data_IF_679364285472
#
_entry.id   IF_679364285472
#
_cell.length_a   1.000
_cell.length_b   1.000
_cell.length_c   1.000
_cell.angle_alpha   90.00
_cell.angle_beta   90.00
_cell.angle_gamma   90.00
#
_symmetry.space_group_name_H-M   'P 1'
#
loop_
_entity.id
_entity.type
_entity.pdbx_description
1 polymer ?
#
# COMPACT_ATOMS: atom_id res chain seq x y z
N UNK A 1 -15.55 1.96 -16.92
CA UNK A 1 -14.61 1.12 -16.32
C UNK A 1 -13.56 0.58 -17.39
N UNK A 2 -12.30 -0.50 -16.84
CA UNK A 2 -11.38 -0.81 -17.81
C UNK A 2 -11.82 -1.77 -18.58
N UNK A 3 -11.86 -1.82 -20.05
CA UNK A 3 -12.31 -3.27 -20.68
C UNK A 3 -10.91 -3.28 -21.60
N UNK A 4 -10.74 -4.34 -22.58
CA UNK A 4 -10.38 -5.15 -23.46
C UNK A 4 -10.63 -5.81 -24.27
N UNK A 5 -10.55 -5.55 -26.23
CA UNK A 5 -10.78 -6.24 -26.74
C UNK A 5 -10.21 -7.63 -27.10
N UNK A 6 -9.22 -7.61 -26.39
CA UNK A 6 -8.41 -9.25 -25.85
C UNK A 6 -9.09 -10.05 -24.98
N UNK A 7 -10.21 -9.53 -24.58
CA UNK A 7 -11.47 -10.66 -23.60
C UNK A 7 -12.22 -11.55 -24.17
N UNK A 8 -12.69 -10.39 -25.10
CA UNK A 8 -13.83 -10.70 -25.72
C UNK A 8 -13.70 -12.44 -26.75
N UNK A 9 -14.68 -13.30 -26.11
CA UNK A 9 -14.99 -14.51 -26.71
C UNK A 9 -13.94 -15.36 -25.90
N UNK A 10 -13.21 -14.79 -24.68
CA UNK A 10 -12.35 -16.15 -23.95
C UNK A 10 -13.42 -16.22 -22.91
N UNK A 11 -12.49 -17.32 -22.02
CA UNK A 11 -13.40 -17.88 -20.86
C UNK A 11 -11.96 -17.79 -19.62
N UNK A 12 -13.03 -16.68 -19.04
CA UNK A 12 -12.52 -16.54 -17.54
C UNK A 12 -12.44 -17.49 -15.72
N UNK A 13 -11.76 -18.27 -15.30
CA UNK A 13 -12.40 -18.61 -13.84
C UNK A 13 -11.59 -16.84 -13.07
N UNK A 14 -12.59 -16.55 -12.06
CA UNK A 14 -12.56 -15.70 -11.09
C UNK A 14 -12.70 -16.19 -9.54
N UNK A 15 -11.52 -16.28 -9.24
CA UNK A 15 -11.57 -16.94 -7.18
C UNK A 15 -11.30 -15.86 -6.70
N UNK A 16 -12.49 -15.44 -5.43
CA UNK A 16 -12.34 -14.48 -5.17
C UNK A 16 -13.28 -13.57 -5.24
N UNK A 17 -14.44 -13.08 -4.63
CA UNK A 17 -15.56 -12.18 -4.99
C UNK A 17 -15.64 -10.59 -4.16
N UNK A 18 -14.37 -10.28 -3.65
CA UNK A 18 -14.20 -9.30 -2.65
C UNK A 18 -14.28 -8.17 -3.35
N UNK A 19 -14.23 -6.79 -3.06
CA UNK A 19 -14.06 -5.65 -4.29
C UNK A 19 -13.39 -5.58 -5.15
N UNK A 20 -12.05 -6.15 -5.20
CA UNK A 20 -11.23 -5.99 -7.04
C UNK A 20 -11.97 -7.23 -7.64
N UNK A 21 -11.99 -8.53 -6.62
CA UNK A 21 -12.71 -9.98 -7.42
C UNK A 21 -14.31 -9.26 -8.29
N UNK A 22 -15.09 -8.71 -7.77
CA UNK A 22 -16.22 -8.15 -8.03
C UNK A 22 -16.01 -7.21 -9.45
N UNK A 23 -15.08 -6.26 -8.95
CA UNK A 23 -14.86 -5.17 -10.31
C UNK A 23 -13.74 -5.87 -11.52
N UNK A 24 -13.68 -7.15 -11.24
CA UNK A 24 -13.04 -7.60 -12.12
C UNK A 24 -14.18 -8.92 -13.04
N UNK A 25 -14.97 -8.99 -12.80
CA UNK A 25 -16.11 -9.98 -12.81
C UNK A 25 -16.55 -9.05 -14.37
N UNK A 26 -17.31 -8.17 -13.47
CA UNK A 26 -17.87 -6.84 -14.63
C UNK A 26 -17.30 -6.27 -15.63
N UNK A 27 -15.20 -5.98 -15.58
CA UNK A 27 -14.87 -5.43 -16.38
C UNK A 27 -14.49 -6.49 -17.21
N UNK A 28 -14.61 -8.23 -16.97
CA UNK A 28 -14.57 -9.18 -17.94
C UNK A 28 -15.84 -9.23 -19.03
N UNK A 29 -16.91 -9.06 -18.00
CA UNK A 29 -18.14 -9.27 -18.48
C UNK A 29 -18.33 -8.49 -19.88
N UNK A 30 -17.94 -6.79 -19.34
CA UNK A 30 -18.15 -5.52 -20.19
C UNK A 30 -17.33 -5.86 -21.32
N UNK A 31 -16.38 -6.64 -21.28
CA UNK A 31 -15.20 -6.60 -22.32
C UNK A 31 -16.21 -7.86 -22.88
N UNK A 32 -17.02 -8.66 -23.18
CA UNK A 32 -17.65 -9.54 -23.88
C UNK A 32 -17.17 -10.79 -23.42
N UNK A 33 -16.47 -11.47 -22.32
CA UNK A 33 -15.77 -12.56 -22.12
C UNK A 33 -16.85 -13.57 -20.89
N UNK A 34 -16.43 -14.90 -21.44
CA UNK A 34 -17.19 -15.44 -20.41
C UNK A 34 -16.56 -15.91 -19.44
N UNK A 35 -17.44 -15.98 -18.39
CA UNK A 35 -17.03 -16.18 -16.80
C UNK A 35 -17.31 -17.20 -15.71
N UNK A 36 -16.48 -17.48 -15.30
CA UNK A 36 -17.36 -18.33 -13.88
C UNK A 36 -16.59 -18.14 -12.67
N UNK A 37 -17.25 -17.28 -11.76
CA UNK A 37 -16.54 -16.65 -10.22
C UNK A 37 -17.06 -17.66 -9.19
N UNK A 38 -16.63 -17.79 -8.56
CA UNK A 38 -16.28 -18.11 -7.35
C UNK A 38 -15.74 -17.74 -6.14
N UNK A 39 -16.41 -17.40 -5.18
CA UNK A 39 -16.55 -17.20 -3.47
C UNK A 39 -17.00 -18.16 -2.78
N UNK A 40 -16.09 -18.49 -1.71
CA UNK A 40 -17.03 -19.55 -0.53
C UNK A 40 -17.69 -18.45 0.41
N UNK A 41 -17.76 -17.32 0.31
CA UNK A 41 -18.46 -16.53 1.35
C UNK A 41 -20.18 -16.14 -0.29
N UNK A 42 -21.03 -16.88 0.51
CA UNK A 42 -22.38 -17.24 -0.13
C UNK A 42 -22.96 -15.54 -0.51
N UNK A 43 -22.45 -14.85 0.68
CA UNK A 43 -23.43 -13.33 1.07
C UNK A 43 -22.23 -12.46 -0.14
N UNK A 44 -21.04 -12.56 -0.58
CA UNK A 44 -20.88 -12.03 -1.80
C UNK A 44 -21.14 -12.50 -3.12
N UNK A 45 -21.47 -13.86 -3.30
CA UNK A 45 -21.48 -14.55 -4.63
C UNK A 45 -23.44 -13.73 -4.73
N UNK A 46 -23.92 -13.72 -3.60
CA UNK A 46 -25.15 -13.04 -3.80
C UNK A 46 -25.52 -11.46 -4.40
N UNK A 47 -24.56 -10.85 -3.77
CA UNK A 47 -24.37 -9.62 -4.09
C UNK A 47 -24.03 -9.31 -5.51
N UNK A 48 -22.88 -9.86 -5.72
CA UNK A 48 -22.11 -9.69 -6.97
C UNK A 48 -23.08 -10.16 -7.98
N UNK A 49 -23.76 -11.07 -8.18
CA UNK A 49 -25.14 -11.83 -8.96
C UNK A 49 -26.00 -10.55 -9.20
N UNK A 50 -26.44 -10.04 -8.50
CA UNK A 50 -27.45 -9.06 -8.13
C UNK A 50 -26.94 -7.71 -8.89
N UNK A 51 -25.45 -7.73 -8.49
CA UNK A 51 -25.22 -6.27 -9.25
C UNK A 51 -24.69 -5.96 -10.84
N UNK A 52 -24.77 -7.49 -11.09
CA UNK A 52 -24.51 -7.77 -12.96
C UNK A 52 -25.74 -8.25 -13.53
N UNK A 53 -26.81 -8.45 -12.79
CA UNK A 53 -27.79 -8.66 -13.35
C UNK A 53 -28.54 -8.26 -14.70
N UNK A 54 -27.87 -6.75 -14.66
CA UNK A 54 -28.41 -5.91 -15.65
C UNK A 54 -27.24 -5.95 -17.03
N UNK A 55 -26.02 -6.19 -16.74
CA UNK A 55 -25.68 -6.89 -17.54
C UNK A 55 -25.25 -7.80 -18.28
N UNK A 56 -25.76 -8.97 -17.63
CA UNK A 56 -25.80 -9.87 -18.42
C UNK A 56 -27.34 -10.30 -19.20
N UNK A 57 -28.56 -9.33 -18.95
CA UNK A 57 -29.66 -9.36 -19.92
C UNK A 57 -28.68 -8.57 -21.41
N UNK A 58 -28.04 -6.96 -20.95
CA UNK A 58 -27.75 -6.32 -22.13
C UNK A 58 -27.02 -7.23 -23.09
N UNK A 59 -26.24 -7.78 -22.40
CA UNK A 59 -25.08 -8.98 -23.61
C UNK A 59 -25.71 -10.31 -23.81
N UNK A 60 -26.58 -10.30 -24.34
CA UNK A 60 -27.36 -11.87 -25.02
C UNK A 60 -26.53 -12.85 -25.09
N UNK A 61 -24.93 -12.37 -25.45
CA UNK A 61 -24.24 -13.72 -25.84
C UNK A 61 -22.98 -13.93 -24.57
N UNK A 62 -22.81 -13.86 -23.30
CA UNK A 62 -21.76 -13.87 -22.39
C UNK A 62 -22.22 -14.68 -21.44
N UNK A 63 -21.58 -15.71 -21.57
CA UNK A 63 -21.49 -16.82 -20.28
C UNK A 63 -21.03 -16.60 -18.91
N UNK A 64 -22.27 -16.09 -17.85
CA UNK A 64 -21.21 -15.50 -16.75
C UNK A 64 -22.53 -16.45 -15.58
N UNK A 65 -21.40 -17.55 -15.24
CA UNK A 65 -21.91 -18.25 -14.22
C UNK A 65 -20.95 -18.46 -12.73
N UNK A 66 -22.32 -18.62 -11.48
CA UNK A 66 -21.63 -18.60 -10.06
C UNK A 66 -20.99 -20.35 -9.35
N UNK A 67 -20.17 -20.48 -10.67
CA UNK A 67 -20.60 -22.32 -9.55
C UNK A 67 -18.75 -22.86 -9.45
N UNK A 68 -19.12 -23.73 -8.62
CA UNK A 68 -17.30 -23.97 -8.00
C UNK A 68 -16.43 -24.19 -9.21
N UNK A 69 -15.20 -23.76 -9.05
CA UNK A 69 -13.85 -23.98 -10.21
C UNK A 69 -13.47 -25.30 -9.95
N UNK A 70 -13.80 -26.32 -10.85
CA UNK A 70 -13.38 -27.81 -10.51
C UNK A 70 -12.34 -28.19 -11.76
N UNK A 71 -12.91 -27.59 -12.70
CA UNK A 71 -12.10 -28.21 -13.92
C UNK A 71 -11.68 -27.16 -14.54
N UNK A 72 -10.04 -26.87 -14.92
CA UNK A 72 -9.94 -25.40 -14.77
C UNK A 72 -9.56 -25.57 -17.07
N UNK A 73 -9.54 -26.42 -17.36
CA UNK A 73 -9.08 -26.68 -18.92
C UNK A 73 -9.81 -26.09 -19.67
N UNK A 74 -10.93 -25.93 -19.81
CA UNK A 74 -11.59 -24.72 -20.68
C UNK A 74 -11.77 -23.34 -20.57
N UNK A 75 -10.58 -22.81 -19.64
CA UNK A 75 -10.46 -21.43 -19.28
C UNK A 75 -9.16 -21.02 -19.44
N UNK A 76 -9.30 -19.52 -20.48
CA UNK A 76 -7.93 -19.06 -20.93
C UNK A 76 -6.61 -18.61 -19.77
N UNK A 77 -7.53 -18.47 -18.49
CA UNK A 77 -6.60 -17.94 -17.63
C UNK A 77 -8.13 -18.07 -16.32
N UNK A 78 -6.96 -18.52 -15.17
CA UNK A 78 -7.79 -18.48 -13.66
C UNK A 78 -7.14 -17.24 -13.10
N UNK A 79 -7.97 -15.96 -13.04
CA UNK A 79 -7.84 -14.98 -12.30
C UNK A 79 -8.31 -14.99 -10.84
N UNK A 80 -7.26 -14.46 -10.35
CA UNK A 80 -7.00 -14.74 -8.98
C UNK A 80 -7.31 -13.25 -7.63
N UNK A 81 -8.05 -13.04 -6.96
CA UNK A 81 -8.00 -11.67 -6.14
C UNK A 81 -7.18 -11.58 -5.24
N UNK A 82 -6.33 -10.52 -5.05
CA UNK A 82 -5.19 -10.45 -3.99
C UNK A 82 -5.27 -11.21 -2.60
N UNK A 83 -6.44 -10.74 -2.11
CA UNK A 83 -6.88 -11.68 -0.60
C UNK A 83 -7.06 -13.18 -0.45
N UNK A 84 -6.70 -14.03 -1.58
CA UNK A 84 -7.12 -15.49 -1.87
C UNK A 84 -5.26 -16.11 -1.81
N UNK A 85 -5.29 -17.03 -0.42
CA UNK A 85 -4.30 -17.33 -0.08
C UNK A 85 -3.92 -18.39 -1.26
N UNK A 86 -3.41 -17.96 -2.30
CA UNK A 86 -3.41 -19.42 -3.66
C UNK A 86 -2.15 -20.09 -3.15
N UNK A 87 -0.71 -19.89 -2.71
CA UNK A 87 0.02 -20.92 -2.52
C UNK A 87 -0.25 -22.03 -1.52
N UNK A 88 -1.67 -21.79 -1.10
CA UNK A 88 -1.93 -23.38 -0.13
C UNK A 88 -3.35 -23.74 -0.95
N UNK A 89 -4.07 -22.83 -1.80
CA UNK A 89 -5.50 -23.13 -2.40
C UNK A 89 -5.32 -24.30 -3.45
N UNK A 90 -6.04 -25.92 -3.46
CA UNK A 90 -6.02 -26.25 -4.43
C UNK A 90 -5.92 -26.23 -6.40
N UNK A 91 -6.45 -24.78 -6.03
CA UNK A 91 -6.75 -24.58 -7.60
C UNK A 91 -5.25 -24.05 -8.09
N UNK A 92 -4.26 -23.77 -7.21
CA UNK A 92 -3.20 -23.32 -8.10
C UNK A 92 -2.21 -25.19 -8.32
N UNK A 93 -2.62 -25.69 -8.15
CA UNK A 93 -2.35 -27.23 -8.50
C UNK A 93 -2.79 -28.18 -10.30
N UNK A 94 -4.17 -27.20 -9.27
CA UNK A 94 -4.98 -27.78 -10.78
C UNK A 94 -4.94 -26.88 -12.35
N UNK A 95 -4.63 -25.59 -11.71
CA UNK A 95 -4.14 -24.55 -12.82
C UNK A 95 -2.83 -24.47 -13.64
N UNK A 96 -2.02 -25.22 -13.53
CA UNK A 96 -0.98 -25.96 -12.97
C UNK A 96 -1.00 -26.87 -13.91
N UNK A 97 -1.79 -27.92 -13.83
CA UNK A 97 -1.71 -29.39 -14.27
C UNK A 97 -2.00 -29.13 -15.44
N UNK A 98 -3.36 -28.08 -16.07
CA UNK A 98 -4.14 -27.78 -16.99
C UNK A 98 -3.57 -26.84 -17.64
N UNK A 99 -2.33 -26.70 -17.30
CA UNK A 99 -1.62 -25.67 -18.29
C UNK A 99 -2.13 -24.04 -18.23
N UNK A 100 -3.33 -23.94 -17.34
CA UNK A 100 -4.22 -22.67 -17.53
C UNK A 100 -2.93 -21.61 -16.72
N UNK A 101 -2.80 -20.22 -16.79
CA UNK A 101 -2.11 -19.33 -16.62
C UNK A 101 -2.94 -19.06 -15.38
N UNK A 102 -2.18 -18.56 -13.78
CA UNK A 102 -2.75 -18.07 -13.11
C UNK A 102 -2.08 -16.51 -13.43
N UNK A 103 -3.61 -15.76 -12.78
CA UNK A 103 -2.89 -13.91 -13.08
C UNK A 103 -4.00 -13.26 -12.14
N UNK A 104 -3.69 -12.19 -12.28
CA UNK A 104 -4.47 -11.03 -11.02
C UNK A 104 -5.18 -9.85 -11.55
N UNK A 105 -5.91 -9.05 -10.91
CA UNK A 105 -6.38 -7.51 -11.57
C UNK A 105 -5.21 -6.99 -12.44
N UNK A 106 -4.55 -6.88 -11.78
CA UNK A 106 -3.20 -5.72 -12.29
C UNK A 106 -2.91 -6.50 -13.85
N UNK A 107 -2.31 -7.66 -14.18
CA UNK A 107 -2.28 -8.41 -15.45
C UNK A 107 -3.49 -8.39 -16.40
N UNK A 108 -4.44 -8.19 -15.73
CA UNK A 108 -5.64 -7.74 -16.72
C UNK A 108 -5.61 -6.40 -17.11
N UNK A 109 -5.67 -5.25 -16.48
CA UNK A 109 -4.94 -4.09 -16.52
C UNK A 109 -3.74 -3.89 -17.57
N UNK A 110 -2.91 -4.97 -17.29
CA UNK A 110 -1.62 -4.71 -18.66
C UNK A 110 -1.92 -4.81 -19.91
N UNK A 111 -2.91 -6.03 -19.46
CA UNK A 111 -3.06 -6.76 -21.09
C UNK A 111 -4.43 -5.36 -21.80
N UNK A 112 -4.87 -4.91 -20.80
CA UNK A 112 -6.36 -3.59 -21.27
C UNK A 112 -5.71 -2.43 -22.09
N UNK A 113 -4.60 -1.87 -22.04
CA UNK A 113 -3.73 -0.51 -21.54
C UNK A 113 -3.43 -0.17 -23.41
N UNK A 114 -3.78 -1.86 -24.33
CA UNK A 114 -3.29 -0.87 -25.83
C UNK A 114 -4.09 -0.28 -26.03
N UNK A 115 -5.60 -0.86 -25.78
CA UNK A 115 -7.13 -0.31 -25.88
C UNK A 115 -6.94 1.28 -25.31
N UNK A 116 -6.53 1.55 -24.36
CA UNK A 116 -6.92 2.61 -23.42
C UNK A 116 -6.20 4.13 -24.40
N UNK A 117 -6.35 5.28 -23.76
CA UNK A 117 -6.26 6.41 -24.12
C UNK A 117 -4.59 6.64 -23.41
N UNK A 118 -3.42 6.71 -24.87
CA UNK A 118 -2.04 6.53 -24.58
C UNK A 118 -1.94 7.39 -23.00
N UNK A 119 -1.03 6.82 -21.88
CA UNK A 119 -1.09 6.81 -20.83
C UNK A 119 0.02 6.23 -20.26
N UNK A 120 0.71 6.50 -19.00
CA UNK A 120 1.66 6.22 -18.08
C UNK A 120 1.40 5.71 -17.01
N UNK A 121 2.22 4.90 -16.82
CA UNK A 121 2.31 3.83 -15.43
C UNK A 121 3.46 3.88 -14.93
N UNK A 122 3.30 4.03 -13.45
CA UNK A 122 4.04 4.02 -12.28
C UNK A 122 3.81 2.83 -11.54
N UNK A 123 4.79 1.61 -11.68
CA UNK A 123 4.64 0.38 -10.09
C UNK A 123 5.42 1.04 -9.19
N UNK A 124 5.14 0.83 -8.24
CA UNK A 124 5.57 0.67 -6.40
C UNK A 124 5.77 -0.23 -5.62
N UNK A 125 7.06 -0.56 -5.61
CA UNK A 125 6.77 -1.48 -4.28
C UNK A 125 8.00 -1.59 -3.04
N UNK A 126 7.94 -2.33 -2.53
CA UNK A 126 9.09 -2.31 -1.24
C UNK A 126 8.41 -2.93 -0.09
N UNK A 127 9.46 -3.41 0.63
CA UNK A 127 8.19 -3.98 2.26
C UNK A 127 7.94 -2.91 2.72
N UNK A 128 8.48 -1.48 2.82
CA UNK A 128 7.41 -0.65 3.51
C UNK A 128 7.61 0.81 3.20
N UNK A 129 6.90 2.00 3.17
CA UNK A 129 6.51 2.81 2.27
C UNK A 129 5.74 3.43 1.02
N UNK A 130 5.32 1.84 0.63
CA UNK A 130 4.66 2.01 -0.58
C UNK A 130 2.72 2.83 -0.81
N UNK A 131 2.41 2.51 0.48
CA UNK A 131 1.32 3.84 0.61
C UNK A 131 1.58 4.80 0.74
N UNK A 132 2.33 5.43 1.23
CA UNK A 132 2.98 6.70 1.54
C UNK A 132 3.60 7.43 0.25
N UNK A 133 4.35 6.72 -0.88
CA UNK A 133 5.36 7.13 -1.82
C UNK A 133 4.13 7.26 -2.93
N UNK A 134 2.65 5.97 -3.39
CA UNK A 134 1.97 5.83 -3.86
C UNK A 134 1.16 7.20 -3.74
N UNK A 135 0.84 7.35 -3.08
CA UNK A 135 -0.21 8.89 -2.32
C UNK A 135 0.46 9.79 -2.65
N UNK A 136 2.12 9.90 -2.72
CA UNK A 136 2.87 11.12 -3.05
C UNK A 136 2.93 12.01 -4.17
N UNK A 137 3.30 10.78 -4.95
CA UNK A 137 3.47 10.53 -6.29
C UNK A 137 2.15 11.25 -7.20
N UNK A 138 0.54 10.36 -6.62
CA UNK A 138 -0.32 11.03 -7.21
C UNK A 138 -0.53 12.34 -6.77
N UNK A 139 -0.36 12.85 -5.44
CA UNK A 139 -0.29 14.02 -4.97
C UNK A 139 0.24 15.11 -5.58
N UNK A 140 1.82 15.04 -6.46
CA UNK A 140 2.26 15.71 -6.86
C UNK A 140 2.16 15.55 -8.29
N UNK A 141 1.49 14.61 -9.04
CA UNK A 141 1.00 14.68 -10.44
C UNK A 141 -0.40 15.43 -10.35
N UNK A 142 -1.16 15.34 -9.41
CA UNK A 142 -2.63 16.18 -9.62
C UNK A 142 -2.35 17.83 -9.02
N UNK A 143 -0.86 18.08 -7.79
CA UNK A 143 -1.24 19.12 -8.02
C UNK A 143 -0.18 19.63 -9.35
N UNK A 144 0.36 18.84 -10.24
CA UNK A 144 0.74 19.52 -11.56
C UNK A 144 -0.05 19.50 -12.62
N UNK A 145 -1.59 19.09 -12.56
CA UNK A 145 -2.56 19.20 -13.25
C UNK A 145 -2.62 17.76 -14.05
N UNK A 146 -1.52 16.97 -13.86
CA UNK A 146 -1.34 16.29 -14.25
C UNK A 146 -2.71 15.04 -14.02
N UNK A 147 -3.52 14.39 -15.16
CA UNK A 147 -4.18 13.25 -14.71
C UNK A 147 -3.98 12.31 -14.01
N UNK A 148 -4.72 11.32 -13.25
CA UNK A 148 -3.81 10.90 -12.29
C UNK A 148 -4.80 9.73 -11.46
N UNK A 149 -4.33 8.36 -11.51
CA UNK A 149 -5.48 7.99 -10.29
C UNK A 149 -4.33 6.37 -9.90
N UNK A 150 -4.75 6.47 -8.14
CA UNK A 150 -3.94 5.52 -7.86
C UNK A 150 -5.00 4.31 -8.06
N UNK A 151 -4.30 2.88 -7.83
CA UNK A 151 -4.08 1.65 -7.76
C UNK A 151 -3.55 0.34 -7.26
N UNK A 152 -4.13 -0.56 -7.44
CA UNK A 152 -2.97 -2.08 -7.24
C UNK A 152 -3.35 -2.21 -5.72
N UNK A 153 -2.78 -2.19 -4.57
CA UNK A 153 -3.18 -2.95 -3.27
C UNK A 153 -3.96 -1.83 -2.66
N UNK A 154 -3.65 -0.61 -3.03
CA UNK A 154 -4.26 0.44 -2.42
C UNK A 154 -5.36 0.93 -3.02
N UNK A 155 -6.65 1.74 -2.50
CA UNK A 155 -7.32 2.62 -3.69
C UNK A 155 -8.30 1.91 -4.08
N UNK A 156 -8.65 2.36 -5.19
CA UNK A 156 -9.81 1.77 -5.64
C UNK A 156 -9.58 0.23 -6.64
N UNK A 157 -10.24 -0.65 -6.79
CA UNK A 157 -9.91 -1.70 -7.87
C UNK A 157 -9.87 -1.18 -9.25
N UNK A 158 -8.89 -1.07 -9.68
CA UNK A 158 -8.31 -0.73 -11.10
C UNK A 158 -9.53 -0.89 -12.49
N UNK A 159 -9.48 -2.51 -12.72
CA UNK A 159 -10.61 -2.26 -13.40
C UNK A 159 -11.49 -1.73 -13.48
N UNK A 160 -12.25 -1.67 -12.13
CA UNK A 160 -13.38 -1.03 -12.00
C UNK A 160 -13.41 0.83 -12.53
N UNK A 161 -12.27 1.29 -12.27
CA UNK A 161 -12.45 2.81 -12.89
C UNK A 161 -12.51 3.21 -14.42
N UNK A 162 -13.16 4.76 -14.82
CA UNK A 162 -13.03 4.92 -15.95
C UNK A 162 -11.28 4.91 -16.32
N UNK A 163 -11.07 4.63 -17.70
CA UNK A 163 -9.86 5.04 -18.61
C UNK A 163 -9.36 6.32 -18.11
N UNK A 164 -8.31 6.95 -17.79
CA UNK A 164 -7.84 7.96 -17.51
C UNK A 164 -7.79 8.85 -18.82
N UNK A 165 -7.88 10.58 -19.30
CA UNK A 165 -7.98 10.84 -20.79
C UNK A 165 -6.10 10.65 -20.92
N UNK A 166 -5.90 10.88 -22.52
CA UNK A 166 -4.59 11.14 -22.82
C UNK A 166 -4.34 12.23 -21.80
N UNK A 167 -2.09 11.16 -21.77
CA UNK A 167 -1.43 12.01 -21.10
C UNK A 167 -1.44 11.40 -19.30
N UNK A 168 -2.77 10.69 -19.29
CA UNK A 168 -3.18 10.31 -17.88
C UNK A 168 -2.03 9.20 -17.15
N UNK A 169 -1.52 9.19 -15.75
CA UNK A 169 -0.86 8.51 -15.22
C UNK A 169 -1.58 7.93 -13.98
N UNK A 170 -1.00 6.25 -14.79
CA UNK A 170 -1.43 5.59 -13.38
C UNK A 170 -0.23 5.55 -12.48
N UNK A 171 -0.63 5.49 -11.20
CA UNK A 171 0.22 5.11 -10.03
C UNK A 171 -0.44 4.01 -8.73
N UNK A 172 0.42 2.33 -9.26
CA UNK A 172 0.04 1.23 -8.69
C UNK A 172 1.21 0.88 -7.53
N UNK A 173 0.29 0.97 -6.53
CA UNK A 173 0.95 0.14 -5.03
C UNK A 173 0.99 -1.07 -5.70
N UNK A 174 2.18 -2.21 -5.39
CA UNK A 174 2.38 -3.42 -6.16
C UNK A 174 2.63 -4.14 -4.79
N UNK A 175 2.04 -4.88 -4.18
CA UNK A 175 2.27 -6.03 -3.02
C UNK A 175 3.24 -7.02 -4.12
N UNK A 176 4.18 -7.87 -3.34
CA UNK A 176 4.82 -8.99 -3.69
C UNK A 176 3.85 -10.10 -4.40
N UNK A 177 2.02 -10.44 -3.95
CA UNK A 177 1.37 -11.46 -4.56
C UNK A 177 0.88 -10.87 -5.74
N UNK A 178 0.55 -9.53 -6.08
CA UNK A 178 0.20 -8.82 -7.35
C UNK A 178 1.61 -8.86 -8.34
N UNK A 179 2.88 -9.07 -8.11
CA UNK A 179 3.98 -8.95 -9.07
C UNK A 179 3.68 -10.67 -9.60
N UNK A 180 3.18 -11.06 -7.97
CA UNK A 180 3.64 -12.99 -8.49
C UNK A 180 2.41 -13.29 -9.77
N UNK A 181 1.25 -12.73 -9.85
CA UNK A 181 -0.06 -12.52 -10.27
C UNK A 181 0.25 -11.53 -11.93
N UNK A 182 1.35 -11.42 -11.65
CA UNK A 182 1.72 -10.39 -13.30
C UNK A 182 2.54 -10.48 -14.11
N UNK A 183 2.74 -10.25 -15.30
CA UNK A 183 3.13 -11.23 -16.30
C UNK A 183 3.79 -9.98 -17.51
N UNK A 184 2.70 -8.87 -17.47
CA UNK A 184 3.09 -8.08 -18.91
C UNK A 184 2.99 -6.79 -18.87
N UNK A 185 3.12 -6.07 -16.99
CA UNK A 185 3.12 -5.33 -17.20
C UNK A 185 4.58 -3.73 -16.81
N UNK A 186 4.43 -3.16 -18.20
CA UNK A 186 5.46 -3.00 -18.74
C UNK A 186 5.70 -1.38 -17.88
N UNK A 187 5.97 -0.82 -17.11
CA UNK A 187 6.50 0.38 -16.44
C UNK A 187 7.05 1.25 -16.78
N UNK A 188 6.28 2.68 -16.90
CA UNK A 188 7.57 3.57 -17.52
C UNK A 188 8.50 4.11 -16.60
N UNK A 189 7.74 4.04 -14.87
CA UNK A 189 9.01 4.40 -13.88
C UNK A 189 8.39 2.87 -12.90
N UNK A 190 9.13 2.21 -12.82
CA UNK A 190 9.27 0.89 -11.74
C UNK A 190 9.94 1.50 -10.07
N UNK A 191 10.12 1.28 -9.24
CA UNK A 191 10.12 1.81 -8.23
C UNK A 191 10.42 0.30 -6.69
N UNK A 192 12.08 0.29 -6.54
CA UNK A 192 11.75 -0.53 -5.02
C UNK A 192 11.82 0.37 -3.99
N UNK A 193 11.24 0.21 -2.94
CA UNK A 193 11.78 1.07 -1.72
C UNK A 193 12.76 0.92 -0.77
N UNK A 194 12.59 -0.58 -0.52
CA UNK A 194 13.52 -1.37 0.58
C UNK A 194 13.03 -2.57 0.13
N UNK A 195 13.59 -3.54 0.89
CA UNK A 195 13.55 -4.91 0.97
C UNK A 195 13.98 -5.14 2.80
N UNK A 196 12.81 -5.86 3.35
CA UNK A 196 13.03 -6.50 4.53
C UNK A 196 12.47 -7.64 4.80
N UNK A 197 12.97 -8.32 5.58
CA UNK A 197 12.21 -9.77 5.82
C UNK A 197 10.82 -9.61 6.53
N UNK A 198 9.66 -10.43 5.26
CA UNK A 198 8.13 -10.00 5.99
C UNK A 198 7.68 -11.25 4.90
N UNK A 199 6.71 -11.59 5.34
CA UNK A 199 5.70 -12.76 4.37
C UNK A 199 6.33 -14.16 3.75
N UNK A 200 7.08 -14.58 5.59
CA UNK A 200 7.95 -15.41 4.81
C UNK A 200 7.54 -17.05 4.82
N UNK A 201 6.54 -16.99 5.98
CA UNK A 201 5.41 -17.65 5.06
C UNK A 201 4.76 -18.78 4.13
N UNK A 202 5.10 -17.55 3.15
CA UNK A 202 4.67 -17.54 1.51
C UNK A 202 5.61 -17.89 1.02
N UNK A 203 7.19 -17.34 0.86
CA UNK A 203 8.20 -17.67 0.12
C UNK A 203 8.95 -19.08 0.75
N UNK A 204 9.53 -19.52 -0.11
CA UNK A 204 10.99 -20.23 0.29
C UNK A 204 12.08 -19.78 0.54
N UNK A 205 11.80 -18.57 2.35
CA UNK A 205 12.97 -17.97 2.64
C UNK A 205 12.57 -16.59 2.06
N UNK A 206 13.92 -15.45 2.58
CA UNK A 206 13.47 -14.00 2.24
C UNK A 206 13.86 -13.97 0.52
N UNK A 207 14.78 -14.60 0.22
CA UNK A 207 15.44 -14.47 -1.58
C UNK A 207 14.27 -14.67 -2.62
N UNK A 208 13.42 -15.42 -2.40
CA UNK A 208 12.27 -15.80 -2.85
C UNK A 208 11.02 -14.67 -2.69
N UNK A 209 11.30 -13.77 -1.64
CA UNK A 209 10.45 -12.39 -1.39
C UNK A 209 11.47 -11.55 -2.17
N UNK A 210 12.38 -11.25 -2.27
CA UNK A 210 13.17 -10.30 -3.23
C UNK A 210 12.83 -10.53 -4.31
N UNK A 211 13.17 -11.98 -4.76
CA UNK A 211 12.80 -12.75 -6.02
C UNK A 211 11.59 -11.79 -7.11
N UNK A 212 10.32 -12.11 -5.87
CA UNK A 212 8.90 -12.05 -6.28
C UNK A 212 8.97 -10.49 -6.73
N UNK A 213 9.68 -9.66 -5.29
CA UNK A 213 9.59 -8.15 -6.02
C UNK A 213 10.17 -7.74 -7.27
N UNK A 214 11.50 -8.20 -7.63
CA UNK A 214 12.48 -7.86 -8.31
C UNK A 214 12.11 -8.16 -10.33
N UNK A 215 10.69 -8.93 -10.36
CA UNK A 215 10.04 -9.54 -11.06
C UNK A 215 9.05 -7.76 -11.58
N UNK A 216 9.38 -7.31 -11.16
CA UNK A 216 8.82 -5.69 -11.63
C UNK A 216 9.01 -4.85 -12.58
N UNK A 217 10.69 -5.22 -12.58
CA UNK A 217 11.96 -4.56 -13.55
C UNK A 217 12.34 -5.46 -14.72
N UNK A 218 12.09 -6.64 -14.26
CA UNK A 218 12.24 -8.06 -15.48
C UNK A 218 11.37 -7.48 -16.63
N UNK A 219 9.86 -6.91 -15.82
CA UNK A 219 8.71 -6.38 -16.88
C UNK A 219 8.92 -5.34 -17.83
N UNK A 220 9.80 -4.41 -17.40
CA UNK A 220 10.01 -3.15 -17.75
C UNK A 220 10.99 -3.35 -19.50
N UNK A 221 10.49 -2.77 -20.09
CA UNK A 221 11.23 -2.57 -21.87
C UNK A 221 11.99 -0.85 -21.89
N UNK A 222 12.79 -1.44 -22.46
CA UNK A 222 13.62 0.39 -22.78
C UNK A 222 13.17 1.26 -23.57
N UNK A 223 13.33 2.26 -23.24
CA UNK A 223 14.28 3.47 -22.26
C UNK A 223 13.20 3.86 -21.17
N UNK A 224 12.41 3.13 -20.28
CA UNK A 224 12.03 3.05 -18.81
C UNK A 224 13.26 3.45 -17.84
N UNK A 225 12.27 3.68 -16.97
CA UNK A 225 13.09 3.68 -15.21
C UNK A 225 12.87 2.83 -14.50
N UNK A 226 14.18 2.16 -13.33
CA UNK A 226 13.64 1.67 -12.65
C UNK A 226 14.45 2.74 -11.37
N UNK A 227 14.01 2.88 -10.39
CA UNK A 227 14.07 3.66 -9.38
C UNK A 227 14.43 2.91 -8.41
N UNK A 228 15.53 2.16 -7.58
CA UNK A 228 15.89 1.37 -6.33
C UNK A 228 16.61 1.55 -5.43
N UNK A 229 16.44 1.55 -4.36
CA UNK A 229 17.49 1.11 -2.70
C UNK A 229 18.74 0.90 -2.88
N UNK A 230 19.75 1.34 -3.62
CA UNK A 230 21.03 0.83 -3.54
C UNK A 230 21.57 -0.18 -2.81
N UNK A 231 21.32 0.24 -1.26
CA UNK A 231 21.24 -1.21 -0.39
C UNK A 231 20.87 -2.55 -0.68
N UNK A 232 20.19 -2.72 -0.96
CA UNK A 232 18.72 -3.28 -1.68
C UNK A 232 19.43 -3.82 -2.73
N UNK A 233 20.10 -3.05 -3.10
CA UNK A 233 20.06 -3.90 -4.98
C UNK A 233 21.43 -4.41 -4.80
N UNK A 234 22.39 -3.61 -3.87
CA UNK A 234 23.62 -4.50 -3.67
C UNK A 234 23.67 -5.77 -3.09
N UNK A 235 22.57 -6.11 -1.90
CA UNK A 235 22.66 -6.71 -1.16
C UNK A 235 21.63 -8.27 -2.07
N UNK A 236 21.16 -8.34 -3.00
CA UNK A 236 19.97 -8.97 -2.83
C UNK A 236 19.82 -9.32 -5.04
N UNK A 237 20.94 -8.35 -5.75
CA UNK A 237 20.95 -8.15 -6.93
C UNK A 237 19.51 -8.12 -7.67
N UNK A 238 18.91 -7.09 -7.27
CA UNK A 238 17.16 -7.27 -7.48
C UNK A 238 16.68 -6.71 -8.58
N UNK A 239 18.17 -6.20 -9.71
CA UNK A 239 18.02 -6.05 -10.98
C UNK A 239 18.38 -7.05 -12.22
N UNK A 240 18.90 -7.99 -11.32
CA UNK A 240 19.76 -9.71 -12.28
C UNK A 240 18.80 -9.46 -13.48
N UNK A 241 17.75 -9.25 -13.34
CA UNK A 241 16.35 -10.12 -14.59
C UNK A 241 16.13 -8.88 -15.55
N UNK A 242 16.30 -7.71 -15.18
CA UNK A 242 16.29 -6.78 -15.88
C UNK A 242 16.46 -6.65 -17.30
N UNK A 243 16.69 -5.83 -18.24
CA UNK A 243 16.60 -5.34 -19.44
C UNK A 243 18.56 -5.00 -19.06
N UNK A 244 19.57 -5.20 -19.71
CA UNK A 244 20.65 -5.10 -19.41
C UNK A 244 20.88 -3.42 -20.06
N UNK A 245 20.25 -2.75 -20.56
CA UNK A 245 20.56 -1.14 -20.66
C UNK A 245 19.39 -0.22 -20.69
N UNK A 246 18.69 -1.10 -19.39
CA UNK A 246 17.48 -0.12 -18.70
C UNK A 246 18.16 0.62 -17.60
N UNK A 247 17.58 2.16 -18.03
CA UNK A 247 18.33 2.95 -17.02
C UNK A 247 18.04 3.01 -15.64
N UNK A 248 19.16 3.22 -14.97
CA UNK A 248 18.57 2.75 -13.28
C UNK A 248 19.32 3.85 -12.55
N UNK A 249 17.92 4.82 -11.67
CA UNK A 249 18.31 5.47 -10.20
C UNK A 249 18.26 5.38 -9.29
N UNK A 250 19.43 5.61 -8.24
CA UNK A 250 19.29 5.14 -6.72
C UNK A 250 18.60 5.94 -5.96
N UNK A 251 17.86 5.63 -5.20
CA UNK A 251 17.24 6.25 -4.13
C UNK A 251 17.78 7.40 -3.04
N UNK A 252 18.72 6.71 -3.09
CA UNK A 252 19.87 7.92 -1.79
C UNK A 252 20.48 8.80 -2.94
N UNK A 253 20.78 8.75 -3.81
CA UNK A 253 21.13 9.96 -4.67
C UNK A 253 20.29 10.86 -5.57
N UNK A 254 19.07 10.74 -5.22
CA UNK A 254 17.86 11.81 -5.32
C UNK A 254 18.11 12.88 -4.50
N UNK A 255 18.20 14.32 -5.23
CA UNK A 255 18.58 15.72 -4.14
C UNK A 255 17.17 15.88 -4.65
N UNK A 256 16.80 16.24 -2.92
CA UNK A 256 15.74 17.02 -3.04
C UNK A 256 15.50 18.09 -1.82
N UNK A 257 16.41 18.10 -1.78
CA UNK A 257 17.10 19.95 -0.60
C UNK A 257 16.08 19.19 0.96
N UNK A 258 15.65 19.91 1.54
CA UNK A 258 15.33 20.22 3.01
C UNK A 258 13.81 19.97 3.35
N UNK A 259 13.93 18.52 4.08
CA UNK A 259 12.47 18.19 4.66
C UNK A 259 11.70 18.80 5.37
N UNK A 260 11.94 20.07 5.93
CA UNK A 260 12.08 20.69 6.61
C UNK A 260 10.28 21.57 6.81
N UNK A 261 10.55 21.65 5.33
CA UNK A 261 9.41 22.61 4.64
C UNK A 261 8.07 21.45 4.40
N UNK A 262 8.12 20.34 4.68
CA UNK A 262 7.30 18.73 4.57
C UNK A 262 6.39 18.26 6.21
N UNK A 263 5.41 18.89 6.37
CA UNK A 263 5.02 18.46 7.68
C UNK A 263 4.55 17.08 7.50
N UNK A 264 3.94 16.64 7.21
CA UNK A 264 3.58 14.78 7.08
C UNK A 264 4.23 14.30 6.27
N UNK A 265 5.89 14.32 5.87
CA UNK A 265 7.02 13.64 5.32
C UNK A 265 8.47 14.00 6.51
N UNK A 266 8.03 14.15 7.69
CA UNK A 266 9.01 14.06 8.68
C UNK A 266 9.84 12.75 9.12
N UNK A 267 11.00 13.08 8.92
CA UNK A 267 11.84 11.78 8.92
C UNK A 267 12.44 10.80 8.39
N UNK A 268 13.86 10.39 8.76
CA UNK A 268 14.51 9.80 7.31
C UNK A 268 13.75 8.71 6.18
N UNK A 269 12.82 7.32 7.08
CA UNK A 269 11.72 7.23 6.36
C UNK A 269 10.73 7.51 4.99
N UNK A 270 10.84 8.49 5.78
CA UNK A 270 10.12 9.76 4.60
C UNK A 270 10.35 10.72 3.78
N UNK A 271 11.63 10.91 4.24
CA UNK A 271 13.07 11.47 3.01
C UNK A 271 13.19 10.31 2.22
N UNK A 272 13.30 8.99 2.64
CA UNK A 272 13.27 8.11 1.21
C UNK A 272 12.05 7.96 0.63
N UNK A 273 11.16 8.33 1.35
CA UNK A 273 9.65 7.90 0.17
C UNK A 273 9.73 9.30 -1.07
N UNK A 274 10.08 10.48 -0.45
CA UNK A 274 10.43 11.63 -0.57
C UNK A 274 11.20 11.20 -2.28
N UNK A 275 11.93 11.16 -2.00
CA UNK A 275 13.31 10.56 -2.95
C UNK A 275 12.73 10.01 -4.04
N UNK A 276 12.04 9.15 -3.74
CA UNK A 276 11.49 8.16 -4.63
C UNK A 276 10.22 8.74 -5.41
N UNK A 277 9.62 9.83 -4.76
CA UNK A 277 8.30 10.13 -5.46
C UNK A 277 9.17 10.95 -6.41
N UNK A 278 10.05 12.15 -5.96
CA UNK A 278 10.62 13.06 -6.59
C UNK A 278 11.59 13.03 -7.62
N UNK A 279 12.03 11.53 -7.69
CA UNK A 279 12.54 10.71 -9.09
C UNK A 279 11.73 10.39 -10.18
N UNK A 280 10.37 9.96 -9.53
CA UNK A 280 9.35 9.54 -10.59
C UNK A 280 9.00 11.03 -10.98
N UNK A 281 8.82 12.24 -10.50
CA UNK A 281 7.80 12.84 -11.14
C UNK A 281 8.83 13.84 -11.36
N UNK A 282 10.09 13.77 -11.66
CA UNK A 282 11.32 14.07 -12.63
C UNK A 282 11.18 13.08 -13.74
N UNK A 283 11.23 11.98 -13.56
CA UNK A 283 11.16 11.27 -15.15
C UNK A 283 10.00 10.91 -15.88
N UNK A 284 8.58 11.52 -15.31
CA UNK A 284 7.89 11.72 -15.73
C UNK A 284 7.56 13.19 -16.54
N UNK A 285 8.57 14.51 -16.19
CA UNK A 285 9.01 15.48 -16.46
C UNK A 285 7.95 16.96 -16.08
N UNK A 286 7.48 16.20 -14.81
CA UNK A 286 6.98 17.44 -13.77
C UNK A 286 8.02 18.78 -13.48
N UNK A 287 7.57 19.58 -13.50
CA UNK A 287 8.57 20.81 -13.14
C UNK A 287 8.60 21.12 -11.75
N UNK A 288 10.08 21.10 -11.37
CA UNK A 288 10.27 21.24 -10.00
C UNK A 288 9.30 22.12 -9.09
N UNK A 289 9.11 23.25 -9.85
CA UNK A 289 8.26 24.01 -8.75
C UNK A 289 6.75 23.67 -8.56
N UNK A 290 6.33 22.76 -9.19
CA UNK A 290 5.07 21.87 -9.11
C UNK A 290 5.49 20.41 -7.98
N UNK A 291 6.32 20.29 -7.85
CA UNK A 291 7.38 19.16 -7.38
C UNK A 291 7.05 19.52 -5.94
N UNK A 292 7.99 20.73 -6.06
CA UNK A 292 7.85 21.68 -4.21
C UNK A 292 6.38 21.41 -3.78
N UNK A 293 5.48 22.45 -4.60
CA UNK A 293 4.16 22.58 -4.40
C UNK A 293 3.74 21.65 -3.63
N UNK A 294 3.61 20.18 -4.34
CA UNK A 294 3.10 18.77 -3.78
C UNK A 294 3.51 18.29 -3.08
N UNK A 295 5.24 18.53 -2.95
CA UNK A 295 5.68 17.87 -1.17
C UNK A 295 5.07 18.95 0.30
N UNK A 296 4.85 20.54 -0.05
CA UNK A 296 4.50 21.32 1.08
C UNK A 296 3.13 20.98 0.80
N UNK A 297 2.34 20.70 0.23
CA UNK A 297 0.72 20.56 0.26
C UNK A 297 0.40 19.43 0.80
N UNK A 298 1.63 18.31 0.65
CA UNK A 298 0.72 16.69 0.83
C UNK A 298 0.75 16.42 2.61
N UNK A 299 -0.45 16.05 2.98
CA UNK A 299 -1.00 16.19 4.06
C UNK A 299 -1.03 14.60 4.88
N UNK A 300 -0.03 13.64 4.16
CA UNK A 300 0.09 12.25 4.42
C UNK A 300 -1.10 10.92 3.96
N UNK A 301 -0.85 10.00 4.61
CA UNK A 301 -2.61 9.06 4.15
C UNK A 301 -2.99 9.16 5.47
N UNK A 302 -4.37 9.23 5.76
CA UNK A 302 -4.99 9.17 7.28
C UNK A 302 -4.17 7.56 8.16
N UNK A 303 -3.67 8.06 8.88
CA UNK A 303 -3.54 7.02 10.01
C UNK A 303 -1.88 6.81 9.73
N UNK A 304 -0.98 7.71 8.91
CA UNK A 304 -0.26 7.35 8.59
C UNK A 304 0.99 8.62 8.71
N UNK A 305 1.64 8.48 9.86
CA UNK A 305 2.27 9.98 10.86
C UNK A 305 1.41 11.26 9.79
N UNK A 306 0.31 10.99 10.03
CA UNK A 306 -0.58 11.94 9.40
C UNK A 306 -0.45 13.00 10.70
N UNK A 307 -0.26 14.36 10.43
CA UNK A 307 -0.13 15.19 11.08
C UNK A 307 -1.72 16.22 11.04
N UNK A 308 -2.59 16.00 12.45
CA UNK A 308 -3.70 16.10 12.11
C UNK A 308 -4.17 17.49 12.83
N UNK A 309 -3.27 18.05 13.98
CA UNK A 309 -3.49 19.45 14.61
C UNK A 309 -2.13 20.26 15.24
N UNK A 310 -1.51 21.47 15.04
CA UNK A 310 -0.66 21.80 15.79
C UNK A 310 -1.51 22.90 16.85
N UNK A 311 -1.25 22.78 17.66
CA UNK A 311 -1.43 23.93 18.91
C UNK A 311 -0.74 24.17 19.96
N UNK A 312 -0.08 25.26 20.30
CA UNK A 312 0.68 25.60 20.96
C UNK A 312 1.98 25.64 20.30
N UNK A 313 2.19 25.50 19.08
CA UNK A 313 3.64 25.11 18.94
C UNK A 313 3.83 23.32 18.72
N UNK A 314 3.17 22.63 19.61
CA UNK A 314 2.80 21.09 19.91
C UNK A 314 2.71 20.69 18.49
N UNK A 315 3.25 19.66 17.64
CA UNK A 315 2.27 18.87 16.54
C UNK A 315 1.90 17.69 16.93
N UNK A 316 0.68 17.33 16.84
CA UNK A 316 0.07 16.16 17.07
C UNK A 316 -0.62 14.99 15.72
N UNK A 317 0.01 13.96 15.91
CA UNK A 317 0.77 12.91 14.77
C UNK A 317 -0.55 11.74 15.24
N UNK A 318 -0.86 11.39 13.92
CA UNK A 318 -1.41 10.34 13.95
C UNK A 318 -1.31 9.08 12.90
N UNK A 319 -0.40 8.05 13.57
CA UNK A 319 -0.15 6.73 13.56
C UNK A 319 -0.36 5.42 14.15
N UNK A 320 -2.01 5.98 13.59
CA UNK A 320 -2.55 4.61 14.49
C UNK A 320 -2.36 3.26 13.67
N UNK A 321 -2.13 3.29 12.24
CA UNK A 321 -1.90 2.30 11.19
C UNK A 321 -0.68 1.78 11.56
N UNK A 322 0.33 1.76 12.29
CA UNK A 322 1.30 1.23 13.37
C UNK A 322 1.17 -0.08 14.13
N UNK A 323 0.87 -0.99 14.07
CA UNK A 323 -0.19 -2.28 15.03
C UNK A 323 0.96 -3.04 15.10
N UNK A 324 2.30 -2.72 15.02
CA UNK A 324 3.71 -3.59 15.48
C UNK A 324 4.56 -2.93 16.05
N UNK A 325 5.50 -3.35 16.79
CA UNK A 325 6.37 -2.16 17.22
C UNK A 325 7.69 -1.92 16.01
N UNK A 326 7.39 -3.20 14.78
CA UNK A 326 8.45 -2.57 13.46
C UNK A 326 7.93 -1.54 12.73
N UNK A 327 6.34 -1.30 12.62
CA UNK A 327 5.48 -0.46 12.32
C UNK A 327 5.84 1.33 13.12
N UNK A 328 5.75 0.40 13.86
CA UNK A 328 6.47 1.86 14.95
C UNK A 328 7.66 2.80 15.54
N UNK A 329 8.55 1.65 15.02
CA UNK A 329 9.66 2.34 15.07
C UNK A 329 10.58 3.20 14.36
N UNK A 330 10.38 3.37 12.82
CA UNK A 330 10.29 4.33 12.00
C UNK A 330 9.42 6.26 12.76
N UNK A 331 8.27 6.17 12.73
CA UNK A 331 7.85 7.10 13.34
C UNK A 331 8.35 8.29 14.56
N UNK A 332 9.24 6.72 16.30
CA UNK A 332 9.67 7.42 17.06
C UNK A 332 11.08 8.24 16.32
N UNK A 333 11.87 7.78 15.05
CA UNK A 333 13.07 8.39 15.13
C UNK A 333 12.31 10.08 13.76
N UNK A 334 11.06 10.05 13.64
CA UNK A 334 10.91 11.25 12.63
C UNK A 334 10.88 12.28 13.16
N UNK A 335 11.37 12.59 15.04
CA UNK A 335 10.81 13.82 16.03
C UNK A 335 11.99 13.97 16.73
N UNK A 336 12.70 14.96 16.99
CA UNK A 336 13.32 14.98 17.95
C UNK A 336 13.13 14.58 19.24
N UNK A 337 11.95 15.39 19.78
CA UNK A 337 11.32 14.80 21.33
C UNK A 337 9.96 14.76 20.59
N UNK A 338 9.27 13.05 21.55
CA UNK A 338 7.85 12.52 21.59
C UNK A 338 7.24 12.20 22.72
N UNK A 339 6.45 13.01 22.79
CA UNK A 339 4.89 11.93 23.83
C UNK A 339 4.41 11.10 23.02
N UNK A 340 5.05 9.80 23.39
CA UNK A 340 4.62 8.60 22.84
C UNK A 340 3.00 7.78 22.97
N UNK A 341 2.29 7.63 22.67
CA UNK A 341 1.37 7.11 22.97
C UNK A 341 1.08 5.64 22.19
N UNK A 342 1.53 4.76 23.33
CA UNK A 342 1.50 3.13 23.05
C UNK A 342 0.84 2.61 23.65
N UNK A 343 0.20 1.18 22.90
CA UNK A 343 -0.55 0.34 23.12
C UNK A 343 -1.76 0.00 22.78
N UNK A 344 -2.34 -1.13 22.99
CA UNK A 344 -3.58 -1.87 22.34
C UNK A 344 -3.40 -3.58 23.14
N UNK A 345 -4.08 -4.15 21.88
CA UNK A 345 -3.82 -5.69 21.82
C UNK A 345 -2.67 -5.62 21.06
N UNK A 346 -1.00 -6.58 21.76
CA UNK A 346 -0.14 -6.78 21.29
C UNK A 346 0.00 -8.00 20.53
N UNK A 347 1.00 -7.72 19.48
CA UNK A 347 1.01 -9.06 18.65
C UNK A 347 2.69 -9.75 19.24
N UNK A 348 3.04 -9.74 20.31
CA UNK A 348 4.34 -10.46 20.55
C UNK A 348 4.54 -9.32 21.68
N UNK A 349 5.59 -9.44 22.90
CA UNK A 349 6.01 -9.25 23.84
C UNK A 349 6.58 -8.82 24.46
N UNK A 350 7.29 -8.01 23.61
CA UNK A 350 8.28 -6.72 22.83
C UNK A 350 8.28 -5.48 22.26
N UNK A 351 9.12 -4.41 22.71
CA UNK A 351 9.07 -3.04 21.70
C UNK A 351 10.66 -2.81 21.06
N UNK A 352 11.36 -4.40 21.21
CA UNK A 352 12.66 -4.09 20.72
C UNK A 352 13.42 -3.46 19.76
N UNK A 353 12.32 -3.50 19.04
CA UNK A 353 12.36 -2.57 17.17
C UNK A 353 12.35 -1.13 17.78
N UNK A 354 11.85 -0.74 18.75
CA UNK A 354 11.32 0.71 19.07
C UNK A 354 12.87 1.23 19.74
N UNK A 355 13.45 0.50 20.24
CA UNK A 355 14.95 0.77 21.60
C UNK A 355 15.88 1.74 20.73
N UNK A 356 16.19 2.31 19.28
CA UNK A 356 16.73 3.06 18.33
C UNK A 356 15.77 4.07 18.50
N UNK A 357 15.38 4.28 19.19
CA UNK A 357 14.14 5.03 18.93
C UNK A 357 14.11 6.25 20.06
N UNK A 358 14.35 5.16 21.23
CA UNK A 358 13.73 6.07 22.58
C UNK A 358 14.51 7.67 23.25
N UNK A 359 15.25 7.39 22.21
CA UNK A 359 16.58 8.73 22.96
C UNK A 359 15.43 9.85 22.06
N UNK A 360 14.53 9.84 21.44
CA UNK A 360 13.92 10.48 21.38
C UNK A 360 12.22 10.59 21.99
N UNK A 361 12.07 9.96 22.98
CA UNK A 361 11.05 9.70 23.36
C UNK A 361 10.78 10.38 24.93
N UNK A 362 10.74 11.16 25.19
CA UNK A 362 10.38 12.15 26.09
C UNK A 362 9.50 11.77 27.50
N UNK A 363 8.25 11.13 27.34
CA UNK A 363 7.44 10.27 27.85
C UNK A 363 6.58 9.61 27.10
N UNK A 364 6.51 8.45 27.54
CA UNK A 364 5.55 7.85 27.30
C UNK A 364 3.87 7.59 27.99
N UNK A 365 2.84 7.01 27.02
CA UNK A 365 1.46 6.78 27.69
C UNK A 365 1.33 5.89 27.32
N UNK A 366 0.93 5.11 28.29
CA UNK A 366 0.51 3.63 27.91
C UNK A 366 -1.04 3.38 27.70
N UNK A 367 -1.47 2.64 27.34
CA UNK A 367 -3.01 2.62 26.87
C UNK A 367 -3.11 0.65 26.54
N UNK A 368 -4.81 0.51 27.02
CA UNK A 368 -5.03 -0.85 26.35
C UNK A 368 -4.65 -1.87 27.48
N UNK A 369 -5.26 -3.32 26.49
CA UNK A 369 -4.81 -4.41 27.18
C UNK A 369 -3.33 -4.65 28.13
N UNK A 370 -2.15 -3.59 26.91
CA UNK A 370 -0.86 -3.78 26.47
C UNK A 370 -0.32 -3.15 27.45
N UNK A 371 -1.37 -1.88 27.82
CA UNK A 371 -0.25 -0.88 28.57
C UNK A 371 0.21 -0.92 29.97
N UNK A 372 -0.24 -2.30 30.68
CA UNK A 372 0.61 -2.40 31.89
C UNK A 372 2.28 -3.11 32.16
N UNK A 373 2.35 -3.89 30.45
CA UNK A 373 3.57 -4.53 30.54
C UNK A 373 4.52 -3.49 29.75
N UNK A 374 4.12 -3.16 28.74
CA UNK A 374 4.66 -1.50 28.33
C UNK A 374 5.45 -1.01 28.92
N UNK A 375 4.48 -0.21 29.70
CA UNK A 375 4.78 0.42 31.07
C UNK A 375 6.34 -0.38 31.75
N UNK A 376 6.35 -1.27 31.95
CA UNK A 376 7.25 -2.10 32.93
C UNK A 376 8.50 -2.16 31.96
N UNK A 377 8.49 -2.43 30.55
CA UNK A 377 9.53 -2.69 29.54
C UNK A 377 10.06 -0.95 29.78
N UNK A 378 9.32 -0.45 29.56
CA UNK A 378 9.67 1.54 29.35
C UNK A 378 10.09 2.27 30.35
N UNK A 379 9.93 1.72 31.81
CA UNK A 379 9.97 2.08 32.67
C UNK A 379 11.30 2.32 33.40
N UNK A 380 12.57 2.15 32.65
CA UNK A 380 14.18 2.05 32.57
C UNK A 380 14.77 2.51 32.33
N UNK A 381 13.55 3.12 31.01
CA UNK A 381 14.53 3.87 29.62
C UNK A 381 13.84 5.52 29.56
N UNK A 382 12.60 5.97 30.14
CA UNK A 382 12.36 7.06 30.12
C UNK A 382 10.82 7.02 30.79
N UNK A 383 10.29 8.58 31.48
CA UNK A 383 9.07 8.09 31.85
C UNK A 383 7.94 8.07 31.48
N UNK A 384 7.26 7.12 32.38
CA UNK A 384 5.90 6.74 31.45
C UNK A 384 4.54 6.66 32.95
N UNK A 385 3.16 7.14 31.94
CA UNK A 385 2.32 6.90 32.55
C UNK A 385 1.53 6.02 31.74
N UNK A 386 1.08 4.95 33.16
CA UNK A 386 -0.15 3.86 32.76
C UNK A 386 -1.65 4.47 32.88
N UNK A 387 -2.12 5.24 31.70
CA UNK A 387 -3.40 5.94 31.41
C UNK A 387 -4.65 5.25 31.02
N UNK A 388 -4.81 4.01 30.91
CA UNK A 388 -5.19 3.06 30.07
C UNK A 388 -5.98 3.86 28.99
N UNK A 389 -6.76 4.32 29.10
CA UNK A 389 -7.59 5.34 27.63
C UNK A 389 -6.90 6.06 27.33
N UNK A 390 -7.23 6.37 25.71
CA UNK A 390 -6.66 7.21 24.42
C UNK A 390 -6.95 8.95 24.94
N UNK A 391 -8.33 8.94 25.21
CA UNK A 391 -8.44 10.19 25.39
C UNK A 391 -7.65 11.31 26.61
N UNK A 392 -7.65 9.86 27.83
CA UNK A 392 -6.44 10.14 28.87
C UNK A 392 -5.23 10.18 28.71
N UNK A 393 -4.86 9.56 28.18
CA UNK A 393 -3.21 9.74 27.42
C UNK A 393 -2.95 11.25 26.12
N UNK A 394 -3.88 11.41 25.64
CA UNK A 394 -3.95 12.56 24.82
C UNK A 394 -4.25 13.81 25.59
N UNK A 395 -5.07 14.11 26.70
CA UNK A 395 -5.08 15.07 27.83
C UNK A 395 -3.35 15.18 28.49
N UNK A 396 -2.83 13.55 29.21
CA UNK A 396 -1.78 13.85 29.76
C UNK A 396 -0.47 14.17 29.02
N UNK A 397 -0.49 13.64 28.06
CA UNK A 397 0.42 14.27 26.72
C UNK A 397 0.21 15.69 26.82
N UNK A 398 -0.87 16.55 26.33
CA UNK A 398 -0.75 18.15 26.41
C UNK A 398 -0.43 18.71 27.60
N UNK A 399 -1.40 17.72 28.49
CA UNK A 399 -0.50 18.99 29.97
C UNK A 399 1.18 18.87 30.56
N UNK A 400 2.09 17.74 29.43
CA UNK A 400 3.82 18.16 29.75
C UNK A 400 4.21 18.50 28.14
N UNK A 401 3.62 18.49 27.23
CA UNK A 401 3.86 18.82 26.44
C UNK A 401 4.39 20.51 25.91
N UNK A 402 5.27 20.54 25.96
CA UNK A 402 6.18 22.07 25.24
C UNK A 402 6.23 22.97 24.01
N UNK A 403 6.24 23.78 23.26
CA UNK A 403 6.32 24.02 21.87
C UNK A 403 7.51 23.30 21.46
N UNK A 404 7.58 23.06 20.26
CA UNK A 404 8.11 22.08 19.30
C UNK A 404 8.23 20.60 19.75
N UNK A 405 7.88 19.71 20.81
CA UNK A 405 7.15 18.78 21.29
C UNK A 405 6.36 18.21 19.96
N UNK A 406 6.29 17.01 19.72
CA UNK A 406 5.22 16.10 18.94
C UNK A 406 4.49 14.85 19.94
N UNK A 407 3.46 15.06 19.88
CA UNK A 407 2.19 13.83 20.32
C UNK A 407 1.76 12.85 19.62
N UNK A 408 2.71 11.83 19.48
CA UNK A 408 2.65 10.63 18.49
C UNK A 408 1.84 9.88 18.71
N UNK A 409 0.84 9.32 18.40
CA UNK A 409 0.04 7.78 18.18
C UNK A 409 0.73 7.14 17.16
N UNK A 410 1.66 6.36 17.97
CA UNK A 410 2.54 5.25 16.81
C UNK A 410 2.18 3.80 17.78
N UNK A 411 0.81 3.29 18.14
CA UNK A 411 0.48 2.32 19.23
C UNK A 411 1.04 0.63 19.31
N UNK A 412 2.61 0.20 18.46
CA UNK A 412 3.10 -0.55 18.42
C UNK A 412 1.88 -2.19 18.46
N UNK A 413 0.47 -1.61 18.52
CA UNK A 413 -0.53 -2.75 18.70
C UNK A 413 -1.67 -2.87 18.03
N UNK A 414 -2.50 -3.66 18.09
CA UNK A 414 -3.57 -3.90 17.02
C UNK A 414 -4.08 -2.78 18.17
N UNK A 415 -5.84 -2.24 17.45
CA UNK A 415 -6.62 -2.49 18.03
C UNK A 415 -7.93 -2.06 18.95
N UNK A 416 -8.10 -3.89 18.58
CA UNK A 416 -9.24 -4.13 18.95
C UNK A 416 -9.37 -5.12 20.45
N UNK A 417 -8.83 -4.87 21.13
CA UNK A 417 -9.43 -4.62 23.03
C UNK A 417 -9.85 -2.55 23.23
N UNK A 418 -9.95 -2.02 22.24
CA UNK A 418 -10.79 -1.00 22.90
C UNK A 418 -11.62 -0.55 21.26
N UNK A 419 -11.08 -0.82 20.46
CA UNK A 419 -11.74 0.01 19.03
C UNK A 419 -11.92 -1.74 18.49
N UNK A 420 -13.03 -1.44 17.29
CA UNK A 420 -13.60 -2.30 16.12
C UNK A 420 -12.23 -2.00 14.91
N UNK A 421 -11.35 -1.24 14.58
CA UNK A 421 -10.42 -1.05 13.86
C UNK A 421 -9.15 0.03 14.21
N UNK A 422 -8.36 0.30 13.30
CA UNK A 422 -7.54 1.16 13.60
C UNK A 422 -7.84 2.67 13.23
N UNK A 423 -8.41 2.51 12.05
CA UNK A 423 -9.60 4.16 11.49
C UNK A 423 -9.97 4.31 12.77
N UNK A 424 -11.29 3.32 13.82
CA UNK A 424 -11.69 4.23 14.59
C UNK A 424 -10.69 4.59 15.64
N UNK A 425 -9.59 3.68 15.85
CA UNK A 425 -9.15 4.65 17.45
C UNK A 425 -7.76 5.88 16.88
N UNK A 426 -7.93 6.11 15.29
CA UNK A 426 -7.43 7.27 14.34
C UNK A 426 -8.41 8.56 14.83
N UNK A 427 -9.60 8.28 14.82
CA UNK A 427 -10.89 8.88 14.65
C UNK A 427 -11.19 9.49 16.43
N UNK A 428 -10.71 8.30 17.10
CA UNK A 428 -10.98 8.75 18.69
C UNK A 428 -9.83 9.32 18.81
N UNK A 429 -8.25 9.52 18.69
CA UNK A 429 -7.53 10.32 18.64
C UNK A 429 -7.45 11.78 18.07
N UNK A 430 -8.02 11.77 16.75
CA UNK A 430 -8.51 12.87 16.31
C UNK A 430 -9.67 13.89 17.38
N UNK A 431 -10.49 13.28 17.57
CA UNK A 431 -11.80 13.66 18.38
C UNK A 431 -10.92 14.11 20.06
N UNK A 432 -9.98 13.54 20.80
CA UNK A 432 -9.26 13.78 22.05
C UNK A 432 -8.96 14.86 21.90
N UNK A 433 -7.73 15.05 20.07
CA UNK A 433 -7.40 16.40 20.06
C UNK A 433 -7.96 17.45 19.66
N UNK A 434 -9.14 17.67 19.35
CA UNK A 434 -9.97 18.37 19.02
C UNK A 434 -10.69 19.43 20.02
N UNK A 435 -11.03 18.08 21.00
CA UNK A 435 -11.55 18.46 22.42
C UNK A 435 -10.70 19.13 23.45
N UNK A 436 -8.96 19.36 22.69
CA UNK A 436 -8.47 19.84 23.54
C UNK A 436 -8.46 21.78 23.51
N UNK A 437 -9.09 21.81 22.41
CA UNK A 437 -9.12 23.65 21.81
C UNK A 437 -10.31 24.12 22.37
#
# INVERSE_FOLDING_TARGET
MIVAEAWRGKRFAVLGLARSGAATVQALVTGGAGVVAWDDDETKRAALAESVQDLSVTLDDVDLRFDPLDDLAAFDALVVSPGVPLNTHPLAAAARAAGVPVIGDIELFAQARGDLPPHKVVGITGTNGKSTTTALVHHILRTAGVPTLMGGNIGLPILGQDPLPEGGVYVLELSSYQIDLTQTLDCDVAVLLNITPDHLDRYDGFAGYAASKARLFAMQTVPHLAIVDHGAEAEHCLLGDAPADLPVEFIDRIDIGDQAGWPSLQGPHNASNARAAVGVARALGVSEVDIDRGLVSFTGLPHRMQQIASYDGVAYVDDSKATNPESAAPALAAFERVHWIVGGRAKGDDLDACKPGFGHVVHAYTIGEAGPRFAEILAGSMPVDHVGTLDAAVRSAAANARPGDTILLSPACASFDQFADYEARGAAFRAAVESLA
#
